data_IF_070840337036
#
_entry.id   IF_070840337036
#
_cell.length_a   1.000
_cell.length_b   1.000
_cell.length_c   1.000
_cell.angle_alpha   90.00
_cell.angle_beta   90.00
_cell.angle_gamma   90.00
#
_symmetry.space_group_name_H-M   'P 1'
#
loop_
_entity.id
_entity.type
_entity.pdbx_description
1 polymer ?
#
# COMPACT_ATOMS: atom_id res chain seq x y z
N UNK A 1 21.73 17.87 -26.16
CA UNK A 1 22.08 18.89 -25.48
C UNK A 1 23.57 18.65 -24.37
N UNK A 2 24.15 19.32 -24.48
CA UNK A 2 24.79 19.77 -22.93
C UNK A 2 24.39 19.39 -21.67
N UNK A 3 24.37 18.81 -20.97
CA UNK A 3 23.99 19.60 -19.51
C UNK A 3 23.78 20.32 -18.81
N UNK A 4 24.75 21.14 -19.35
CA UNK A 4 24.92 22.78 -18.57
C UNK A 4 24.30 23.71 -19.52
N UNK A 5 23.82 22.98 -20.55
CA UNK A 5 22.32 24.11 -21.56
C UNK A 5 21.21 23.90 -21.23
N UNK A 6 20.80 22.81 -19.94
CA UNK A 6 19.50 21.79 -19.51
C UNK A 6 19.60 22.80 -17.73
N UNK A 7 20.79 22.48 -17.12
CA UNK A 7 20.95 22.77 -15.50
C UNK A 7 21.66 23.64 -15.42
N UNK A 8 21.70 24.84 -14.65
CA UNK A 8 22.46 25.29 -13.82
C UNK A 8 23.34 24.79 -13.04
N UNK A 9 24.39 25.06 -12.77
CA UNK A 9 25.28 24.64 -11.64
C UNK A 9 25.18 25.62 -10.01
N UNK A 10 25.45 24.80 -9.49
CA UNK A 10 24.92 25.30 -7.53
C UNK A 10 25.32 26.11 -7.28
N UNK A 11 26.68 26.66 -8.05
CA UNK A 11 27.35 28.32 -7.66
C UNK A 11 26.45 29.17 -8.29
N UNK A 12 26.49 29.19 -9.49
CA UNK A 12 25.54 30.07 -10.44
C UNK A 12 23.39 30.12 -9.38
N UNK A 13 23.30 28.91 -9.40
CA UNK A 13 22.09 29.10 -8.77
C UNK A 13 21.91 30.00 -7.74
N UNK A 14 23.05 29.56 -6.61
CA UNK A 14 23.32 30.65 -4.96
C UNK A 14 23.48 31.87 -5.33
N UNK A 15 24.55 32.39 -6.26
CA UNK A 15 24.71 34.11 -7.05
C UNK A 15 23.27 34.13 -7.64
N UNK A 16 22.47 33.93 -8.38
CA UNK A 16 21.40 34.47 -8.34
C UNK A 16 20.43 34.52 -7.12
N UNK A 17 20.04 33.51 -6.40
CA UNK A 17 19.20 33.48 -5.52
C UNK A 17 19.50 35.06 -4.31
N UNK A 18 20.95 34.86 -4.44
CA UNK A 18 21.50 36.17 -3.23
C UNK A 18 21.30 37.61 -3.89
N UNK A 19 21.08 37.45 -5.00
CA UNK A 19 20.70 39.13 -5.50
C UNK A 19 19.20 39.26 -5.52
N UNK A 20 18.69 38.58 -4.83
CA UNK A 20 16.65 38.63 -4.46
C UNK A 20 16.82 38.84 -2.49
N UNK A 21 15.70 39.29 -2.40
CA UNK A 21 15.19 39.40 -0.66
C UNK A 21 14.54 37.63 -0.35
N UNK A 22 15.10 37.30 0.77
CA UNK A 22 15.14 35.75 0.73
C UNK A 22 14.08 35.63 2.36
N UNK A 23 13.36 35.33 2.14
CA UNK A 23 12.85 34.47 3.85
C UNK A 23 12.92 33.44 3.82
N UNK A 24 13.87 33.07 4.62
CA UNK A 24 14.53 31.78 4.81
C UNK A 24 13.44 31.19 6.41
N UNK A 25 12.89 30.15 6.12
CA UNK A 25 11.82 29.36 6.93
C UNK A 25 12.77 28.18 7.98
N UNK A 26 12.85 27.56 9.06
CA UNK A 26 13.03 26.91 9.33
C UNK A 26 12.28 26.45 10.92
N UNK A 27 12.80 25.11 11.38
CA UNK A 27 12.28 24.65 12.48
C UNK A 27 13.12 24.53 14.19
N UNK A 28 14.26 24.96 13.58
CA UNK A 28 15.53 25.20 14.70
C UNK A 28 15.37 27.01 14.88
N UNK A 29 15.05 27.12 16.14
CA UNK A 29 15.01 28.76 16.80
C UNK A 29 16.40 28.81 16.36
N UNK A 30 16.25 30.40 15.72
CA UNK A 30 17.54 31.42 15.74
C UNK A 30 17.92 32.45 16.66
N UNK A 31 19.15 32.27 16.64
CA UNK A 31 19.67 33.53 17.28
C UNK A 31 19.44 34.74 17.52
N UNK A 32 18.68 35.57 18.59
CA UNK A 32 18.38 36.72 18.89
C UNK A 32 18.70 38.11 18.26
N UNK A 33 19.09 38.33 16.83
CA UNK A 33 20.14 38.86 16.01
C UNK A 33 18.62 39.76 15.27
N UNK A 34 19.14 41.15 14.77
CA UNK A 34 18.42 41.66 13.46
C UNK A 34 17.65 41.12 12.28
N UNK A 35 16.88 41.18 12.16
CA UNK A 35 15.94 40.45 10.72
C UNK A 35 16.04 39.08 11.11
N UNK A 36 16.07 38.75 12.15
CA UNK A 36 15.57 37.21 12.63
C UNK A 36 14.68 37.17 13.75
N UNK A 37 13.57 36.16 13.21
CA UNK A 37 12.02 35.67 14.05
C UNK A 37 11.82 34.61 14.61
N UNK A 38 11.73 34.34 16.10
CA UNK A 38 11.42 33.29 16.49
C UNK A 38 9.88 33.30 16.73
N UNK A 39 9.24 32.24 16.01
CA UNK A 39 7.46 32.48 16.16
C UNK A 39 7.30 31.33 17.85
N UNK A 40 6.50 31.70 18.60
CA UNK A 40 6.31 31.34 19.37
C UNK A 40 5.44 30.23 19.41
N UNK A 41 5.43 29.14 18.69
CA UNK A 41 5.01 28.45 18.34
C UNK A 41 5.71 27.26 19.09
N UNK A 42 4.63 25.62 19.35
CA UNK A 42 5.37 24.64 20.12
C UNK A 42 3.99 24.10 19.48
N UNK A 43 4.70 22.36 19.84
CA UNK A 43 4.30 21.29 19.45
C UNK A 43 2.85 21.08 19.95
N UNK A 44 1.50 20.40 19.80
CA UNK A 44 0.05 20.19 20.33
C UNK A 44 0.93 18.83 21.45
N UNK A 45 0.15 18.95 22.99
CA UNK A 45 0.19 17.91 23.32
C UNK A 45 -0.52 16.83 22.70
N UNK A 46 -0.49 15.06 23.81
CA UNK A 46 -1.23 14.23 22.92
C UNK A 46 -2.63 14.56 22.95
N UNK A 47 -3.29 14.25 21.75
CA UNK A 47 -4.32 15.00 21.51
C UNK A 47 -5.33 13.27 21.23
N UNK A 48 -5.15 12.53 20.88
CA UNK A 48 -5.26 11.16 20.58
C UNK A 48 -6.98 10.94 21.14
N UNK A 49 -7.61 10.24 19.92
CA UNK A 49 -8.97 10.11 20.50
C UNK A 49 -8.76 8.35 20.58
N UNK A 50 -9.15 8.03 21.63
CA UNK A 50 -8.82 6.42 21.64
C UNK A 50 -10.54 5.59 22.22
N UNK A 51 -10.58 4.82 20.82
CA UNK A 51 -11.97 4.18 20.82
C UNK A 51 -11.85 3.53 21.88
N UNK A 52 -11.14 2.52 22.25
CA UNK A 52 -11.18 1.49 23.28
C UNK A 52 -11.58 2.15 24.75
N UNK A 53 -10.99 3.23 25.15
CA UNK A 53 -11.18 3.94 26.17
C UNK A 53 -12.49 4.53 26.35
N UNK A 54 -12.93 4.48 28.37
CA UNK A 54 -14.79 4.70 28.25
C UNK A 54 -14.78 6.02 27.84
N UNK A 55 -14.00 6.94 27.88
CA UNK A 55 -13.99 8.32 27.17
C UNK A 55 -13.29 8.62 26.08
N UNK A 56 -13.58 8.27 25.00
CA UNK A 56 -12.81 8.26 23.65
C UNK A 56 -11.62 9.77 23.51
N UNK A 57 -12.65 10.98 23.94
CA UNK A 57 -12.15 12.45 24.02
C UNK A 57 -11.55 13.22 24.82
N UNK A 58 -11.51 12.31 26.11
CA UNK A 58 -11.22 12.47 27.63
C UNK A 58 -9.78 13.82 26.69
N UNK A 59 -9.01 13.01 26.27
CA UNK A 59 -7.27 14.35 26.09
C UNK A 59 -7.72 15.84 25.64
N UNK A 60 -8.98 15.42 24.91
CA UNK A 60 -9.45 16.70 23.80
C UNK A 60 -10.07 17.44 24.47
N UNK A 61 -11.35 16.71 25.21
CA UNK A 61 -11.72 17.46 26.07
C UNK A 61 -11.19 18.26 27.43
N UNK A 62 -10.03 17.89 27.65
CA UNK A 62 -9.20 18.27 28.85
C UNK A 62 -8.48 19.58 28.18
N UNK A 63 -7.72 19.02 27.00
CA UNK A 63 -6.89 20.22 26.37
C UNK A 63 -8.12 21.25 26.25
N UNK A 64 -9.57 21.40 25.65
CA UNK A 64 -10.52 22.04 25.19
C UNK A 64 -10.31 23.33 26.62
N UNK A 65 -10.58 22.28 27.96
CA UNK A 65 -11.50 23.05 29.32
C UNK A 65 -9.81 23.75 29.73
N UNK A 66 -8.84 23.09 29.19
CA UNK A 66 -7.73 24.22 30.07
C UNK A 66 -7.29 25.42 29.07
N UNK A 67 -6.98 25.41 27.78
CA UNK A 67 -6.99 26.16 26.76
C UNK A 67 -7.56 27.76 26.60
N UNK A 68 -6.64 28.70 26.41
CA UNK A 68 -7.90 29.60 27.28
C UNK A 68 -8.18 30.37 25.72
N UNK A 69 -7.19 29.94 24.62
CA UNK A 69 -6.99 30.57 23.55
C UNK A 69 -8.40 29.66 22.60
N UNK A 70 -8.33 30.18 21.27
CA UNK A 70 -8.99 29.37 20.02
C UNK A 70 -8.61 28.67 19.41
N UNK A 71 -9.31 27.48 19.03
CA UNK A 71 -8.94 26.04 18.80
C UNK A 71 -9.55 25.85 17.18
N UNK A 72 -8.98 25.65 16.61
CA UNK A 72 -9.35 25.61 15.13
C UNK A 72 -9.48 23.88 14.77
N UNK A 73 -10.17 22.93 13.98
CA UNK A 73 -9.66 21.63 13.80
C UNK A 73 -9.54 21.80 11.93
N UNK A 74 -8.66 21.31 11.80
CA UNK A 74 -8.49 20.84 10.09
C UNK A 74 -8.71 19.06 9.69
N UNK A 75 -9.84 19.54 8.92
CA UNK A 75 -9.85 17.90 8.47
C UNK A 75 -9.76 17.91 6.84
N UNK A 76 -9.28 16.67 6.58
CA UNK A 76 -8.66 16.89 5.28
C UNK A 76 -9.87 16.87 4.33
N UNK A 77 -11.20 16.71 4.44
CA UNK A 77 -12.68 16.78 3.71
C UNK A 77 -13.59 17.21 3.79
N UNK A 78 -14.35 17.99 3.33
CA UNK A 78 -15.68 17.82 3.99
C UNK A 78 -16.81 16.73 4.51
N UNK A 79 -16.90 15.44 3.73
CA UNK A 79 -17.28 14.38 4.67
C UNK A 79 -16.53 15.00 6.12
N UNK A 80 -15.13 14.45 6.19
CA UNK A 80 -14.54 14.21 7.54
C UNK A 80 -15.03 15.05 8.33
N UNK A 81 -15.37 16.48 8.29
CA UNK A 81 -15.45 17.76 8.64
C UNK A 81 -16.78 17.35 9.15
N UNK A 82 -18.07 16.83 8.31
CA UNK A 82 -19.40 16.86 9.26
C UNK A 82 -19.49 15.91 9.49
N UNK A 83 -18.71 14.71 9.96
CA UNK A 83 -18.38 13.58 10.82
C UNK A 83 -17.76 13.65 12.16
N UNK A 84 -16.93 14.89 11.97
CA UNK A 84 -16.61 15.33 13.35
C UNK A 84 -16.89 16.46 14.14
N UNK A 85 -17.77 17.17 13.08
CA UNK A 85 -19.28 17.77 13.66
C UNK A 85 -19.88 17.77 14.57
N UNK A 86 -20.38 16.35 13.82
CA UNK A 86 -21.42 15.56 14.53
C UNK A 86 -21.19 14.75 15.61
N UNK A 87 -19.83 14.85 15.40
CA UNK A 87 -19.17 13.50 17.19
C UNK A 87 -18.83 14.71 18.13
N UNK A 88 -18.46 16.37 17.79
CA UNK A 88 -18.31 16.90 19.04
C UNK A 88 -19.35 17.46 18.96
N UNK A 89 -20.39 17.22 18.48
CA UNK A 89 -22.04 17.92 18.68
C UNK A 89 -22.58 17.05 20.09
N UNK A 90 -22.38 15.77 19.31
CA UNK A 90 -22.83 14.46 20.83
C UNK A 90 -21.91 14.76 21.89
N UNK A 91 -21.06 15.31 21.83
CA UNK A 91 -20.19 15.77 23.53
C UNK A 91 -20.12 17.23 24.08
N UNK A 92 -21.65 17.92 23.66
CA UNK A 92 -21.44 19.48 23.77
C UNK A 92 -20.58 20.48 23.39
N UNK A 93 -20.10 20.35 22.39
CA UNK A 93 -18.96 21.58 22.35
C UNK A 93 -18.76 22.11 20.82
N UNK A 94 -20.16 21.70 20.46
CA UNK A 94 -20.69 22.93 18.66
C UNK A 94 -20.00 23.65 18.35
N UNK A 95 -18.91 22.91 17.48
CA UNK A 95 -17.79 23.61 16.81
C UNK A 95 -18.40 24.26 15.30
N UNK A 96 -17.82 25.69 15.54
CA UNK A 96 -18.36 26.48 14.24
C UNK A 96 -17.59 26.33 12.82
N UNK A 97 -18.55 26.08 11.78
CA UNK A 97 -18.10 25.55 10.74
C UNK A 97 -17.74 26.50 9.98
N UNK A 98 -16.73 26.68 9.06
CA UNK A 98 -15.73 27.92 8.51
C UNK A 98 -14.94 27.37 7.64
N UNK A 99 -15.20 28.67 6.26
CA UNK A 99 -14.18 27.96 4.58
C UNK A 99 -13.12 28.03 5.08
N UNK A 100 -12.66 29.08 5.80
CA UNK A 100 -11.08 29.19 5.49
C UNK A 100 -10.68 29.88 6.77
N UNK A 101 -9.36 29.86 6.94
CA UNK A 101 -8.34 30.78 7.86
C UNK A 101 -8.44 32.20 8.43
N UNK A 102 -9.01 32.60 7.48
CA UNK A 102 -8.84 34.09 7.05
C UNK A 102 -10.78 34.82 7.83
N UNK A 103 -11.68 33.63 7.69
CA UNK A 103 -12.76 33.31 8.74
C UNK A 103 -12.79 33.30 10.42
N UNK A 104 -11.54 32.33 10.33
CA UNK A 104 -11.03 31.89 11.74
C UNK A 104 -10.41 33.09 12.70
N UNK A 105 -9.85 34.45 11.78
CA UNK A 105 -9.32 35.22 12.87
C UNK A 105 -10.16 36.49 13.33
N UNK A 106 -10.88 36.44 13.02
CA UNK A 106 -11.79 37.68 13.60
C UNK A 106 -12.55 37.12 14.50
N UNK A 107 -13.16 36.15 14.34
CA UNK A 107 -13.96 34.62 14.89
C UNK A 107 -13.75 34.99 16.99
N UNK A 108 -14.89 34.69 17.44
CA UNK A 108 -14.57 35.42 19.05
C UNK A 108 -15.18 34.04 19.46
N UNK A 109 -15.31 33.21 18.74
CA UNK A 109 -15.60 32.02 19.47
C UNK A 109 -14.72 30.99 20.63
N UNK A 110 -14.71 29.99 20.69
CA UNK A 110 -13.71 29.15 21.41
C UNK A 110 -13.52 27.89 20.26
N UNK A 111 -14.18 27.59 19.69
CA UNK A 111 -14.21 26.25 18.61
C UNK A 111 -14.60 26.36 17.59
N UNK A 112 -13.59 26.40 16.41
CA UNK A 112 -14.16 26.21 14.78
C UNK A 112 -13.31 24.86 14.15
N UNK A 113 -14.20 24.68 12.84
CA UNK A 113 -13.76 23.66 12.32
C UNK A 113 -13.74 23.80 10.41
N UNK A 114 -12.84 23.57 10.01
CA UNK A 114 -12.70 23.41 8.93
C UNK A 114 -11.87 22.45 7.98
N UNK A 115 -12.14 22.40 6.40
CA UNK A 115 -11.37 21.75 5.99
C UNK A 115 -10.22 22.19 5.14
N UNK A 116 -9.11 21.61 4.82
CA UNK A 116 -7.74 22.00 3.82
C UNK A 116 -6.97 21.00 4.14
N UNK A 117 -5.86 21.05 3.21
CA UNK A 117 -4.46 19.95 3.47
C UNK A 117 -3.67 20.95 4.37
N UNK A 118 -3.76 20.28 5.79
CA UNK A 118 -2.73 20.58 6.38
C UNK A 118 -2.44 19.38 7.25
N UNK A 119 -1.08 18.86 7.00
CA UNK A 119 -0.71 17.85 7.93
C UNK A 119 -0.07 17.94 9.17
N UNK A 120 0.39 18.95 9.96
CA UNK A 120 1.34 19.22 11.29
C UNK A 120 0.03 20.67 11.78
N UNK A 121 -0.28 20.25 13.17
CA UNK A 121 -0.97 21.19 13.93
C UNK A 121 0.34 21.75 14.74
N UNK A 122 0.09 23.18 15.39
CA UNK A 122 0.39 24.10 15.81
C UNK A 122 -0.37 24.80 16.61
N UNK A 123 0.44 25.14 17.76
CA UNK A 123 -0.01 26.00 19.16
C UNK A 123 0.81 26.84 19.47
N UNK A 124 0.11 27.69 19.90
CA UNK A 124 0.69 29.46 20.60
C UNK A 124 -0.13 29.89 21.32
N UNK A 125 0.04 30.47 22.49
CA UNK A 125 -0.45 30.96 23.52
C UNK A 125 -2.28 31.12 23.44
N UNK A 126 -2.32 32.02 21.93
CA UNK A 126 -3.60 32.02 22.06
C UNK A 126 -4.59 31.16 20.47
N UNK A 127 -3.54 30.38 19.72
CA UNK A 127 -4.30 29.58 19.01
C UNK A 127 -4.09 28.12 19.26
N UNK A 128 -5.19 27.24 18.93
CA UNK A 128 -4.15 25.92 18.79
C UNK A 128 -4.97 25.52 17.35
N UNK A 129 -3.95 25.10 16.77
CA UNK A 129 -4.16 24.58 15.09
C UNK A 129 -4.07 22.99 15.30
N UNK A 130 -5.51 21.92 15.75
CA UNK A 130 -5.32 20.97 15.43
C UNK A 130 -5.99 19.69 14.59
N UNK A 131 -4.44 19.01 13.60
CA UNK A 131 -4.93 18.29 12.75
C UNK A 131 -5.66 17.15 12.70
N UNK A 132 -6.50 16.13 11.83
CA UNK A 132 -7.02 15.01 12.02
C UNK A 132 -5.37 14.16 12.50
N UNK A 133 -4.84 14.60 12.16
CA UNK A 133 -3.20 13.63 12.67
C UNK A 133 -3.07 13.63 13.91
N UNK A 134 -3.69 14.86 14.56
CA UNK A 134 -3.33 15.00 16.06
C UNK A 134 -4.41 13.87 16.69
N UNK A 135 -5.40 14.42 16.19
CA UNK A 135 -6.54 13.48 16.54
C UNK A 135 -6.95 12.05 16.60
N UNK A 136 -6.21 11.55 15.47
CA UNK A 136 -6.53 9.82 15.22
C UNK A 136 -5.49 9.01 15.51
N UNK A 137 -3.95 10.03 15.85
CA UNK A 137 -2.55 9.49 15.46
C UNK A 137 -1.96 8.75 14.21
N UNK A 138 -0.65 9.34 13.92
CA UNK A 138 -0.18 9.37 12.55
C UNK A 138 -0.57 7.89 11.99
N UNK A 139 -0.72 6.45 12.88
CA UNK A 139 -0.92 5.05 12.90
C UNK A 139 -2.23 4.55 11.85
N UNK A 140 -3.58 5.65 12.82
CA UNK A 140 -4.62 5.57 11.84
C UNK A 140 -4.91 6.28 10.74
N UNK A 141 -4.29 7.47 10.62
CA UNK A 141 -3.87 8.50 9.47
C UNK A 141 -3.61 7.54 8.50
N UNK A 142 -2.13 6.96 8.53
CA UNK A 142 -1.44 6.10 7.57
C UNK A 142 -2.17 4.88 7.15
N UNK A 143 -2.59 4.02 8.57
CA UNK A 143 -3.64 2.84 7.93
C UNK A 143 -5.31 3.25 7.42
N UNK A 144 -5.87 4.26 7.10
CA UNK A 144 -6.59 4.76 6.47
C UNK A 144 -6.18 5.38 5.18
N UNK A 145 -5.05 5.97 4.93
CA UNK A 145 -4.86 6.40 3.83
C UNK A 145 -4.24 5.14 2.93
N UNK A 146 -3.69 3.81 3.66
CA UNK A 146 -3.84 2.74 2.77
C UNK A 146 -5.37 2.23 2.78
N UNK A 147 -6.35 2.47 3.55
CA UNK A 147 -7.59 1.66 3.54
C UNK A 147 -8.45 2.62 2.55
N UNK A 148 -7.74 3.61 2.10
CA UNK A 148 -8.28 4.50 0.94
C UNK A 148 -7.82 3.68 -0.54
N UNK A 149 -6.94 2.91 -0.48
CA UNK A 149 -6.68 1.95 -1.95
C UNK A 149 -8.30 1.44 -2.42
N UNK A 150 -9.48 1.60 -1.55
CA UNK A 150 -10.55 0.86 -1.52
C UNK A 150 -11.27 2.34 -2.47
N UNK A 151 -10.86 2.96 -2.73
CA UNK A 151 -11.43 4.34 -3.39
C UNK A 151 -10.81 4.63 -5.06
N UNK A 152 -9.78 3.35 -5.36
CA UNK A 152 -9.00 3.83 -6.11
C UNK A 152 -9.70 3.85 -7.60
N UNK A 153 -10.65 2.87 -8.15
CA UNK A 153 -11.19 3.25 -9.07
C UNK A 153 -11.87 5.15 -9.93
N UNK A 154 -11.72 5.95 -8.83
CA UNK A 154 -11.92 6.91 -9.12
C UNK A 154 -10.94 7.91 -9.40
N UNK A 155 -9.89 8.24 -8.54
CA UNK A 155 -8.68 8.48 -8.54
C UNK A 155 -7.84 8.16 -9.52
N UNK A 156 -7.79 6.84 -9.73
CA UNK A 156 -6.56 6.21 -10.72
C UNK A 156 -7.11 6.24 -12.21
N UNK A 157 -8.73 6.30 -12.07
CA UNK A 157 -9.19 6.93 -13.62
C UNK A 157 -8.64 8.43 -13.97
N UNK A 158 -8.82 9.35 -12.92
CA UNK A 158 -8.75 10.63 -13.03
C UNK A 158 -6.98 10.61 -13.01
N UNK A 159 -6.39 10.25 -12.37
CA UNK A 159 -4.93 10.30 -12.73
C UNK A 159 -4.30 9.45 -13.52
N UNK A 160 -5.08 8.13 -14.46
CA UNK A 160 -4.65 7.30 -15.63
C UNK A 160 -5.32 8.54 -16.81
N UNK A 161 -5.92 9.91 -16.81
CA UNK A 161 -6.57 10.40 -17.68
C UNK A 161 -5.53 11.94 -17.96
N UNK A 162 -4.63 12.31 -16.36
CA UNK A 162 -3.80 13.03 -17.13
C UNK A 162 -2.74 12.72 -17.41
N UNK A 163 -2.56 11.96 -18.04
CA UNK A 163 -1.32 11.61 -19.17
C UNK A 163 -1.77 10.82 -20.14
N UNK A 164 -3.00 11.30 -21.00
CA UNK A 164 -3.11 10.74 -22.28
C UNK A 164 -2.53 11.38 -22.87
N UNK A 165 -2.18 11.03 -24.01
CA UNK A 165 -1.62 11.83 -25.16
C UNK A 165 -3.04 10.78 -26.55
N UNK A 166 -2.91 11.96 -27.39
CA UNK A 166 -3.80 11.91 -28.79
C UNK A 166 -3.25 10.59 -29.22
N UNK A 167 -4.04 9.73 -29.39
CA UNK A 167 -3.60 8.15 -30.10
C UNK A 167 -3.54 7.13 -29.33
N UNK A 168 -3.82 7.59 -27.61
CA UNK A 168 -3.87 6.19 -26.68
C UNK A 168 -4.80 5.75 -26.47
N UNK A 169 -4.83 4.10 -26.78
CA UNK A 169 -5.87 3.30 -26.48
C UNK A 169 -7.03 3.54 -25.54
N UNK A 170 -7.35 3.29 -25.59
CA UNK A 170 -8.89 3.91 -24.46
C UNK A 170 -9.73 2.73 -24.64
N UNK A 171 -10.45 2.02 -23.63
CA UNK A 171 -11.37 1.28 -23.09
C UNK A 171 -12.80 2.05 -22.41
N UNK A 172 -13.79 1.87 -23.45
CA UNK A 172 -15.12 2.24 -22.99
C UNK A 172 -15.87 0.86 -22.55
N UNK A 173 -16.99 1.11 -21.57
CA UNK A 173 -17.70 -0.10 -21.08
C UNK A 173 -18.11 -0.83 -21.71
N UNK A 174 -19.03 0.24 -22.79
CA UNK A 174 -20.13 -0.36 -23.80
C UNK A 174 -19.37 -0.71 -24.81
N UNK A 175 -18.90 0.16 -25.30
CA UNK A 175 -17.93 -0.45 -27.05
C UNK A 175 -16.54 -0.82 -27.39
N UNK A 176 -15.75 -0.66 -26.46
CA UNK A 176 -14.33 -1.87 -26.12
C UNK A 176 -13.90 -0.50 -26.52
N UNK A 177 -12.58 -1.01 -26.83
CA UNK A 177 -11.01 -0.28 -27.18
C UNK A 177 -11.34 0.60 -28.44
N UNK A 178 -11.28 1.81 -27.80
CA UNK A 178 -10.85 2.94 -28.95
C UNK A 178 -9.33 3.88 -29.25
N UNK A 179 -9.50 4.86 -29.38
CA UNK A 179 -8.46 6.17 -29.77
C UNK A 179 -8.57 7.07 -29.12
N UNK A 180 -8.12 7.73 -28.10
CA UNK A 180 -8.13 9.29 -27.73
C UNK A 180 -8.03 10.19 -29.03
N UNK A 181 -8.57 10.93 -28.76
CA UNK A 181 -8.53 12.47 -29.88
C UNK A 181 -8.55 13.21 -29.37
N UNK A 182 -8.66 13.50 -28.08
CA UNK A 182 -8.55 14.80 -27.64
C UNK A 182 -10.09 15.31 -26.64
N UNK A 183 -9.97 16.67 -26.44
CA UNK A 183 -11.45 16.95 -25.87
C UNK A 183 -11.78 17.87 -26.66
N UNK A 184 -13.13 18.30 -26.95
CA UNK A 184 -13.92 18.93 -27.75
C UNK A 184 -15.35 19.72 -27.32
N UNK A 185 -15.34 20.80 -27.28
CA UNK A 185 -16.41 21.34 -26.84
C UNK A 185 -17.59 21.51 -27.79
N UNK A 186 -18.83 21.18 -27.59
CA UNK A 186 -19.66 21.72 -28.35
C UNK A 186 -21.42 22.04 -27.75
N UNK A 187 -21.80 22.98 -28.55
CA UNK A 187 -23.10 23.37 -27.92
C UNK A 187 -24.13 22.84 -27.97
N UNK A 188 -24.75 22.28 -27.14
CA UNK A 188 -26.43 21.61 -27.46
C UNK A 188 -27.53 22.37 -26.77
N UNK A 189 -28.12 23.13 -27.12
CA UNK A 189 -29.21 23.99 -26.41
C UNK A 189 -28.97 24.95 -25.91
N UNK A 190 -27.79 25.72 -26.46
CA UNK A 190 -27.25 26.66 -26.28
C UNK A 190 -26.27 26.93 -24.59
N UNK A 191 -25.92 25.42 -23.99
CA UNK A 191 -24.97 25.12 -23.40
C UNK A 191 -23.76 24.50 -23.76
N UNK A 192 -22.69 25.07 -23.56
CA UNK A 192 -21.68 24.19 -24.00
C UNK A 192 -21.30 23.63 -23.16
N UNK A 193 -20.61 21.86 -23.25
CA UNK A 193 -20.43 21.15 -22.78
C UNK A 193 -19.52 20.44 -23.56
N UNK A 194 -18.02 19.67 -22.64
CA UNK A 194 -17.30 19.53 -22.92
C UNK A 194 -17.56 17.39 -22.73
N UNK A 195 -16.63 17.14 -24.11
CA UNK A 195 -16.81 15.85 -24.27
C UNK A 195 -15.48 15.05 -24.78
N UNK A 196 -14.86 13.71 -24.15
CA UNK A 196 -14.14 13.22 -24.80
C UNK A 196 -14.59 12.14 -25.61
N UNK A 197 -13.18 12.67 -26.76
CA UNK A 197 -13.77 12.62 -28.46
C UNK A 197 -12.61 10.47 -28.70
N UNK A 198 -13.52 9.81 -28.76
CA UNK A 198 -12.67 8.99 -29.14
C UNK A 198 -13.14 8.49 -30.69
N UNK A 199 -11.86 7.53 -31.37
CA UNK A 199 -12.06 6.72 -32.69
C UNK A 199 -12.27 5.57 -32.66
N UNK A 200 -13.28 4.65 -33.33
CA UNK A 200 -13.11 3.33 -32.80
C UNK A 200 -13.07 3.03 -34.63
N UNK A 201 -13.03 1.78 -34.90
CA UNK A 201 -12.72 0.78 -36.22
C UNK A 201 -13.65 1.85 -37.22
N UNK A 202 -12.79 1.64 -38.74
CA UNK A 202 -13.37 2.22 -39.73
C UNK A 202 -13.70 4.14 -39.71
N UNK A 203 -13.00 4.44 -38.74
CA UNK A 203 -13.20 5.87 -38.47
C UNK A 203 -14.02 6.83 -38.10
N UNK A 204 -15.12 5.56 -37.43
CA UNK A 204 -15.87 5.68 -36.67
C UNK A 204 -16.23 6.56 -35.44
N UNK A 205 -16.78 8.06 -34.56
CA UNK A 205 -16.10 8.92 -33.53
C UNK A 205 -17.14 8.45 -32.78
N UNK A 206 -16.86 8.59 -31.48
CA UNK A 206 -17.62 8.49 -30.15
C UNK A 206 -17.50 9.74 -29.25
N UNK A 207 -18.79 10.63 -29.00
CA UNK A 207 -18.32 11.45 -27.94
C UNK A 207 -18.96 11.25 -26.56
N UNK A 208 -17.84 11.36 -25.44
CA UNK A 208 -18.55 10.53 -24.36
C UNK A 208 -18.53 11.96 -23.27
N UNK A 209 -19.79 12.51 -22.49
CA UNK A 209 -19.87 13.78 -21.79
C UNK A 209 -18.60 13.50 -20.59
N UNK A 210 -18.34 14.51 -20.03
CA UNK A 210 -17.51 14.70 -19.05
C UNK A 210 -18.14 14.15 -17.73
N UNK A 211 -19.21 14.57 -17.82
CA UNK A 211 -20.22 13.25 -16.70
C UNK A 211 -20.04 11.51 -16.36
N UNK A 212 -19.88 11.11 -17.71
CA UNK A 212 -20.17 9.87 -17.99
C UNK A 212 -18.48 9.16 -18.08
N UNK A 213 -17.62 10.07 -17.56
CA UNK A 213 -15.60 9.25 -17.58
C UNK A 213 -15.92 8.08 -16.98
N UNK A 214 -16.76 7.84 -15.69
CA UNK A 214 -16.73 6.52 -14.69
C UNK A 214 -16.73 5.01 -15.78
N UNK A 215 -17.00 5.34 -17.39
CA UNK A 215 -17.36 4.73 -17.59
C UNK A 215 -15.61 4.01 -18.65
N UNK A 216 -14.89 5.06 -18.40
CA UNK A 216 -13.89 5.21 -19.64
C UNK A 216 -12.63 4.57 -18.85
N UNK A 217 -11.88 3.90 -19.19
CA UNK A 217 -10.27 3.19 -18.22
C UNK A 217 -9.26 3.01 -19.31
N UNK A 218 -7.88 3.46 -19.19
CA UNK A 218 -6.69 3.24 -20.03
C UNK A 218 -6.43 2.15 -20.41
N UNK A 219 -6.31 1.54 -21.58
CA UNK A 219 -5.94 0.21 -21.78
C UNK A 219 -4.55 -0.44 -21.42
N UNK A 220 -4.62 -1.26 -20.59
CA UNK A 220 -3.71 -2.07 -19.83
C UNK A 220 -2.99 -2.94 -20.16
N UNK A 221 -3.12 -3.57 -21.44
CA UNK A 221 -2.72 -4.92 -22.49
C UNK A 221 -1.17 -4.77 -23.06
N UNK A 222 -0.65 -5.49 -23.10
CA UNK A 222 0.59 -5.95 -23.73
C UNK A 222 1.90 -4.91 -24.51
N UNK A 223 0.69 -4.10 -25.30
CA UNK A 223 1.21 -2.87 -25.83
C UNK A 223 0.09 -1.91 -25.72
N UNK A 224 0.30 -0.77 -26.29
CA UNK A 224 -0.61 0.59 -26.70
C UNK A 224 -0.70 0.55 -27.84
N UNK A 225 0.53 0.17 -29.21
CA UNK A 225 0.58 -0.27 -30.10
C UNK A 225 -0.45 -1.47 -30.65
N UNK A 226 -0.33 -2.71 -30.10
CA UNK A 226 -1.57 -3.82 -30.47
C UNK A 226 -2.41 -3.63 -30.15
N UNK A 227 -2.87 -2.58 -29.26
CA UNK A 227 -4.12 -2.54 -28.98
C UNK A 227 -5.11 -3.15 -29.83
N UNK A 228 -6.28 -3.53 -29.18
CA UNK A 228 -7.57 -3.96 -30.63
C UNK A 228 -8.34 -2.72 -31.17
N UNK A 229 -8.76 -2.32 -32.23
CA UNK A 229 -9.90 -1.48 -32.25
C UNK A 229 -11.08 -1.70 -32.70
N UNK A 230 -12.11 -1.90 -31.84
CA UNK A 230 -12.92 -2.32 -31.89
C UNK A 230 -14.17 -1.51 -32.42
N UNK A 231 -15.41 -1.66 -33.31
CA UNK A 231 -16.36 -1.36 -34.40
C UNK A 231 -17.29 -1.33 -33.54
N UNK A 232 -17.52 -0.06 -33.63
CA UNK A 232 -19.06 -0.13 -33.11
C UNK A 232 -20.24 -0.36 -33.93
N UNK A 233 -21.33 -0.41 -32.90
CA UNK A 233 -22.49 -1.27 -32.93
C UNK A 233 -22.37 -2.59 -33.66
N UNK A 234 -21.87 -3.21 -33.01
CA UNK A 234 -21.26 -4.84 -33.44
C UNK A 234 -20.99 -5.75 -32.04
N UNK A 235 -21.55 -7.01 -32.25
CA UNK A 235 -21.73 -7.48 -30.73
C UNK A 235 -19.83 -8.32 -30.66
N UNK A 236 -19.72 -7.80 -31.25
CA UNK A 236 -17.64 -8.35 -30.69
C UNK A 236 -17.39 -8.19 -28.87
N UNK A 237 -17.72 -7.02 -28.96
CA UNK A 237 -17.02 -6.58 -27.75
C UNK A 237 -18.06 -7.33 -26.36
N UNK A 238 -19.43 -6.93 -26.75
CA UNK A 238 -20.25 -7.85 -25.53
C UNK A 238 -19.64 -9.45 -25.45
N UNK A 239 -19.46 -9.93 -26.71
CA UNK A 239 -18.75 -11.75 -26.89
C UNK A 239 -17.83 -11.79 -26.26
N UNK A 240 -16.46 -10.29 -25.91
CA UNK A 240 -15.72 -10.52 -25.53
C UNK A 240 -15.74 -10.61 -24.07
N UNK A 241 -16.45 -9.73 -23.37
CA UNK A 241 -16.95 -9.39 -22.09
C UNK A 241 -17.63 -10.59 -21.57
N UNK A 242 -18.65 -11.33 -22.23
CA UNK A 242 -19.37 -12.05 -22.00
C UNK A 242 -18.46 -13.42 -21.74
N UNK A 243 -17.39 -13.98 -22.70
CA UNK A 243 -16.19 -15.21 -22.68
C UNK A 243 -15.15 -14.66 -21.41
N UNK A 244 -15.02 -13.07 -21.26
CA UNK A 244 -14.06 -12.85 -20.30
C UNK A 244 -14.50 -12.95 -18.42
N UNK A 245 -16.23 -12.82 -18.76
CA UNK A 245 -16.83 -13.11 -17.58
C UNK A 245 -16.80 -14.85 -17.02
N UNK A 246 -17.54 -15.06 -18.03
CA UNK A 246 -17.30 -16.65 -17.97
C UNK A 246 -15.86 -17.48 -17.10
N UNK A 247 -14.68 -17.04 -18.02
CA UNK A 247 -13.54 -17.28 -17.71
C UNK A 247 -13.01 -17.22 -16.28
N UNK A 248 -13.32 -15.91 -15.73
CA UNK A 248 -13.67 -15.11 -14.54
C UNK A 248 -13.92 -16.19 -13.62
N UNK A 249 -15.71 -16.43 -13.75
CA UNK A 249 -16.43 -16.84 -12.95
C UNK A 249 -15.65 -18.35 -12.60
N UNK A 250 -15.47 -19.62 -13.37
CA UNK A 250 -14.69 -20.42 -13.98
C UNK A 250 -13.25 -20.74 -12.52
N UNK A 251 -12.86 -19.63 -12.60
CA UNK A 251 -11.76 -19.02 -12.13
C UNK A 251 -11.87 -18.87 -10.40
N UNK A 252 -12.96 -18.19 -10.22
CA UNK A 252 -13.20 -17.86 -9.19
C UNK A 252 -14.13 -19.11 -8.15
N UNK A 253 -14.60 -20.16 -9.11
CA UNK A 253 -15.44 -21.22 -8.44
C UNK A 253 -13.98 -22.07 -8.09
N UNK A 254 -13.32 -22.37 -9.11
CA UNK A 254 -12.02 -23.27 -8.68
C UNK A 254 -11.53 -22.70 -7.51
N UNK A 255 -10.88 -21.57 -6.87
CA UNK A 255 -9.97 -20.63 -6.11
C UNK A 255 -11.06 -21.34 -4.56
N UNK A 256 -12.64 -20.98 -4.76
CA UNK A 256 -13.74 -21.20 -3.58
C UNK A 256 -13.55 -22.64 -3.21
N UNK A 257 -13.53 -23.60 -4.35
CA UNK A 257 -13.23 -25.04 -4.00
C UNK A 257 -12.00 -25.45 -3.64
N UNK A 258 -11.24 -24.49 -3.76
CA UNK A 258 -9.71 -25.00 -2.86
C UNK A 258 -9.69 -24.53 -1.76
N UNK A 259 -10.41 -23.14 -1.31
CA UNK A 259 -10.30 -22.29 -0.42
C UNK A 259 -11.54 -23.09 0.98
N UNK A 260 -12.82 -23.51 0.61
CA UNK A 260 -13.70 -24.44 1.45
C UNK A 260 -13.37 -26.14 1.38
N UNK A 261 -12.42 -26.48 0.67
CA UNK A 261 -10.99 -27.92 0.55
C UNK A 261 -10.60 -27.70 2.23
N UNK A 262 -9.75 -26.50 1.85
CA UNK A 262 -8.81 -26.04 2.80
C UNK A 262 -9.43 -26.06 4.09
N UNK A 263 -10.69 -25.45 4.21
CA UNK A 263 -11.09 -25.15 5.36
C UNK A 263 -11.99 -26.19 5.99
N UNK A 264 -12.56 -27.12 5.22
CA UNK A 264 -12.09 -28.41 6.01
C UNK A 264 -11.69 -29.41 6.19
N UNK A 265 -10.61 -29.00 6.31
CA UNK A 265 -9.43 -29.98 6.41
C UNK A 265 -8.87 -29.32 7.45
N UNK A 266 -8.40 -30.40 8.25
CA UNK A 266 -7.68 -30.03 9.59
C UNK A 266 -6.17 -30.30 9.23
N UNK A 267 -5.53 -29.40 9.44
CA UNK A 267 -3.68 -29.35 9.12
C UNK A 267 -3.38 -29.60 10.16
N UNK A 268 -1.82 -29.21 10.64
CA UNK A 268 -0.91 -29.19 11.78
C UNK A 268 -1.05 -27.97 12.65
N UNK A 269 -1.30 -27.63 13.79
CA UNK A 269 -1.19 -26.73 14.29
C UNK A 269 0.12 -26.66 14.91
N UNK A 270 1.13 -25.96 14.83
CA UNK A 270 2.80 -25.83 14.90
C UNK A 270 2.45 -24.91 16.66
N UNK A 271 2.97 -25.66 17.65
CA UNK A 271 3.47 -25.29 18.78
C UNK A 271 4.06 -23.51 19.29
N UNK A 272 3.55 -22.98 19.91
CA UNK A 272 3.90 -21.64 20.73
C UNK A 272 5.76 -21.85 20.32
N UNK A 273 5.88 -20.75 20.07
CA UNK A 273 7.64 -20.50 19.65
C UNK A 273 8.30 -20.38 21.10
N UNK A 274 9.13 -21.41 21.20
CA UNK A 274 10.17 -21.34 22.14
C UNK A 274 11.39 -20.48 22.66
N UNK A 275 12.06 -20.85 23.47
CA UNK A 275 13.52 -19.72 23.89
C UNK A 275 14.14 -19.87 22.38
N UNK A 276 14.26 -20.91 22.36
CA UNK A 276 15.06 -21.37 21.03
C UNK A 276 15.02 -20.14 19.45
N UNK A 277 13.38 -20.32 19.26
CA UNK A 277 12.82 -19.56 17.91
C UNK A 277 13.28 -17.65 18.74
N UNK A 278 13.01 -17.53 19.69
CA UNK A 278 13.68 -16.31 20.50
C UNK A 278 14.87 -15.82 20.26
N UNK A 279 15.49 -17.05 20.33
CA UNK A 279 17.28 -16.71 20.32
C UNK A 279 17.67 -16.79 18.65
N UNK A 280 16.61 -17.08 17.79
CA UNK A 280 16.91 -16.95 16.32
C UNK A 280 16.76 -15.96 16.05
N UNK A 281 15.58 -15.61 16.31
CA UNK A 281 14.95 -14.01 15.96
C UNK A 281 16.11 -13.18 16.70
N UNK A 282 16.30 -12.99 17.53
CA UNK A 282 17.39 -12.04 18.33
C UNK A 282 18.60 -12.04 17.72
N UNK A 283 19.19 -12.92 17.06
CA UNK A 283 20.23 -13.36 16.16
C UNK A 283 20.63 -12.48 14.81
N UNK A 284 19.32 -11.97 14.41
CA UNK A 284 18.84 -11.73 13.20
C UNK A 284 19.31 -10.00 13.31
N UNK A 285 20.70 -9.28 12.41
CA UNK A 285 21.31 -8.24 12.75
C UNK A 285 20.62 -7.28 12.30
N UNK A 286 19.49 -7.09 11.82
CA UNK A 286 18.72 -5.86 11.48
C UNK A 286 17.80 -5.85 12.42
N UNK A 287 17.29 -4.14 12.27
CA UNK A 287 15.89 -3.80 13.10
C UNK A 287 14.95 -4.05 11.67
N UNK A 288 13.48 -4.43 12.67
CA UNK A 288 12.85 -4.62 12.09
C UNK A 288 11.73 -3.77 11.58
N UNK A 289 11.34 -3.54 10.55
CA UNK A 289 9.92 -2.36 10.18
C UNK A 289 8.72 -3.33 11.13
N UNK A 290 8.04 -1.94 11.05
CA UNK A 290 6.36 -2.39 11.98
C UNK A 290 5.50 -3.03 11.04
N UNK A 291 6.08 -3.08 9.50
CA UNK A 291 5.27 -3.83 8.50
C UNK A 291 5.54 -5.52 8.36
N UNK A 292 7.09 -5.66 9.12
CA UNK A 292 7.55 -6.47 8.94
C UNK A 292 6.92 -7.70 10.32
N UNK A 293 7.32 -7.15 11.21
CA UNK A 293 6.63 -7.13 13.06
C UNK A 293 5.04 -7.69 12.38
N UNK A 294 4.13 -6.90 12.03
CA UNK A 294 3.19 -7.68 11.84
C UNK A 294 2.74 -8.65 10.89
N UNK A 295 3.72 -8.69 9.93
CA UNK A 295 3.56 -9.54 9.01
C UNK A 295 3.90 -10.75 9.33
N UNK A 296 5.41 -11.10 10.68
CA UNK A 296 5.37 -12.29 11.22
C UNK A 296 4.74 -12.55 12.07
N UNK A 297 3.75 -11.75 12.63
CA UNK A 297 2.80 -12.04 13.85
C UNK A 297 1.40 -12.73 13.17
N UNK A 298 1.35 -12.64 12.19
CA UNK A 298 0.22 -13.19 10.96
C UNK A 298 0.47 -14.87 10.46
N UNK A 299 1.62 -14.51 10.12
CA UNK A 299 2.46 -15.95 9.94
C UNK A 299 2.24 -16.77 10.97
N UNK A 300 2.59 -16.92 11.43
CA UNK A 300 3.29 -17.28 13.55
C UNK A 300 1.60 -17.95 13.76
N UNK A 301 -0.09 -16.48 13.68
CA UNK A 301 -0.57 -17.52 14.26
C UNK A 301 -1.57 -17.96 12.75
N UNK A 302 -1.25 -18.21 11.87
CA UNK A 302 -1.69 -18.93 10.62
C UNK A 302 -1.02 -20.21 10.91
N UNK A 303 0.20 -20.42 11.26
CA UNK A 303 1.07 -22.03 11.71
C UNK A 303 -0.05 -22.95 12.64
N UNK A 304 0.05 -21.43 13.95
CA UNK A 304 -0.63 -21.91 15.02
C UNK A 304 -1.89 -22.46 15.11
N UNK A 305 -2.56 -22.23 13.80
CA UNK A 305 -4.12 -22.88 13.55
C UNK A 305 -3.97 -24.02 13.07
N UNK A 306 -4.81 -24.96 13.16
CA UNK A 306 -5.46 -26.24 13.02
C UNK A 306 -5.97 -26.30 11.75
N UNK A 307 -5.83 -25.03 10.96
CA UNK A 307 -6.11 -24.81 9.84
C UNK A 307 -4.87 -24.38 8.61
N UNK A 308 -4.95 -24.96 7.51
CA UNK A 308 -3.78 -25.10 6.71
C UNK A 308 -3.58 -24.13 6.00
N UNK A 309 -2.30 -23.20 6.80
CA UNK A 309 -2.01 -21.58 5.82
C UNK A 309 -1.96 -21.96 4.30
N UNK A 310 -2.52 -20.36 4.15
CA UNK A 310 -2.00 -20.44 2.56
C UNK A 310 -2.01 -18.28 2.67
N UNK A 311 -1.02 -17.79 2.71
CA UNK A 311 -0.91 -16.86 2.66
C UNK A 311 0.27 -16.35 2.15
N UNK A 312 -0.14 -15.36 1.24
CA UNK A 312 0.92 -14.31 0.30
C UNK A 312 1.34 -13.12 0.91
N UNK A 313 2.51 -12.82 1.40
CA UNK A 313 3.54 -11.96 1.68
C UNK A 313 3.93 -11.21 0.48
N UNK A 314 3.19 -9.96 0.12
CA UNK A 314 3.56 -8.80 -0.60
C UNK A 314 4.66 -8.61 0.07
N UNK A 315 5.72 -7.59 -0.62
CA UNK A 315 6.56 -6.51 -0.52
C UNK A 315 7.79 -6.32 -2.04
N UNK A 316 8.74 -5.28 -2.00
CA UNK A 316 9.87 -5.17 -2.52
C UNK A 316 10.60 -5.96 -2.44
N UNK A 317 11.54 -5.51 -3.38
CA UNK A 317 13.01 -6.08 -3.46
C UNK A 317 14.30 -5.60 -2.24
N UNK A 318 14.29 -6.82 -0.82
CA UNK A 318 15.08 -6.30 0.15
C UNK A 318 14.34 -5.92 1.52
N UNK A 319 13.24 -5.92 1.45
CA UNK A 319 12.03 -5.42 2.68
C UNK A 319 11.93 -7.29 3.75
N UNK A 320 13.17 -7.95 3.41
CA UNK A 320 13.06 -8.80 4.74
C UNK A 320 11.97 -10.24 4.00
N UNK A 321 11.70 -10.17 2.84
CA UNK A 321 10.24 -11.61 3.03
C UNK A 321 11.17 -12.53 3.17
N UNK A 322 12.54 -12.95 2.60
CA UNK A 322 13.44 -13.88 3.24
C UNK A 322 14.09 -14.26 4.48
N UNK A 323 13.60 -13.19 5.47
CA UNK A 323 13.85 -13.48 6.86
C UNK A 323 12.48 -14.17 7.74
N UNK A 324 11.11 -12.91 6.77
CA UNK A 324 9.88 -14.04 7.38
C UNK A 324 9.65 -15.43 7.10
N UNK A 325 10.60 -15.82 5.93
CA UNK A 325 10.58 -17.31 5.33
C UNK A 325 11.51 -17.77 6.42
N UNK A 326 12.33 -17.41 6.46
CA UNK A 326 13.39 -18.26 7.68
C UNK A 326 12.77 -18.65 9.04
N UNK A 327 12.23 -17.48 9.39
CA UNK A 327 11.80 -17.32 10.92
C UNK A 327 10.36 -18.83 10.57
N UNK A 328 9.45 -18.64 9.20
CA UNK A 328 8.78 -19.75 9.38
C UNK A 328 9.22 -20.89 9.33
N UNK A 329 9.92 -21.32 8.52
CA UNK A 329 10.52 -22.36 8.28
C UNK A 329 11.59 -22.96 9.83
N UNK A 330 12.17 -22.16 10.83
CA UNK A 330 12.50 -22.36 11.92
C UNK A 330 11.40 -22.93 12.60
N UNK A 331 10.65 -22.77 13.55
CA UNK A 331 9.39 -22.83 14.13
C UNK A 331 9.08 -24.15 13.27
N UNK A 332 8.75 -24.61 11.97
CA UNK A 332 8.56 -25.79 11.25
C UNK A 332 9.08 -26.99 11.85
N UNK A 333 11.05 -26.91 11.36
CA UNK A 333 11.67 -27.48 11.78
C UNK A 333 11.59 -28.35 13.09
N UNK A 334 12.03 -27.27 14.45
CA UNK A 334 12.01 -27.33 15.27
C UNK A 334 10.99 -28.15 16.02
N UNK A 335 9.29 -28.09 15.15
CA UNK A 335 8.85 -29.04 15.49
C UNK A 335 8.50 -30.45 14.89
N UNK A 336 9.82 -30.26 14.58
CA UNK A 336 10.00 -32.12 14.17
C UNK A 336 9.61 -32.07 12.55
N UNK A 337 8.80 -31.37 11.73
CA UNK A 337 8.70 -31.19 10.42
C UNK A 337 9.84 -30.30 9.32
N UNK A 338 9.52 -31.25 7.95
CA UNK A 338 10.38 -30.90 6.77
C UNK A 338 9.92 -29.74 5.93
N UNK A 339 10.74 -28.67 5.88
CA UNK A 339 10.31 -27.40 5.12
C UNK A 339 10.89 -27.28 3.44
N UNK A 340 9.54 -27.55 2.53
CA UNK A 340 9.91 -27.00 0.91
C UNK A 340 10.13 -25.62 0.69
N UNK A 341 11.42 -25.20 0.34
CA UNK A 341 11.62 -23.99 -0.84
C UNK A 341 11.21 -23.78 -1.87
N UNK A 342 9.82 -23.70 -2.89
CA UNK A 342 10.49 -23.78 -4.10
C UNK A 342 10.09 -22.29 -4.62
N UNK A 343 11.50 -22.11 -5.48
CA UNK A 343 11.74 -21.30 -6.55
C UNK A 343 11.98 -21.15 -7.91
N UNK A 344 11.84 -20.36 -9.02
CA UNK A 344 11.39 -20.70 -9.89
C UNK A 344 12.65 -20.93 -10.88
N UNK A 345 13.80 -19.95 -10.27
CA UNK A 345 14.95 -20.61 -10.74
C UNK A 345 16.55 -20.94 -10.05
N UNK A 346 17.23 -21.82 -10.90
CA UNK A 346 18.14 -22.64 -9.75
C UNK A 346 19.16 -21.43 -9.38
N UNK A 347 19.14 -19.92 -10.24
CA UNK A 347 20.06 -19.17 -9.46
C UNK A 347 19.64 -18.52 -8.29
N UNK A 348 18.20 -18.86 -8.38
CA UNK A 348 18.02 -18.21 -6.87
C UNK A 348 17.71 -19.45 -5.27
N UNK A 349 17.50 -20.97 -6.29
CA UNK A 349 17.86 -21.92 -5.46
C UNK A 349 19.13 -21.84 -4.35
N UNK A 350 20.29 -21.21 -5.19
CA UNK A 350 21.50 -21.48 -4.57
C UNK A 350 21.70 -20.21 -3.83
N UNK A 351 21.44 -19.22 -4.10
CA UNK A 351 21.12 -17.67 -3.40
C UNK A 351 20.14 -18.43 -1.98
N UNK A 352 18.82 -18.83 -2.42
CA UNK A 352 18.64 -18.99 -1.02
C UNK A 352 19.22 -20.18 -0.11
N UNK A 353 19.97 -21.03 -0.86
CA UNK A 353 20.57 -21.74 0.19
C UNK A 353 21.81 -21.62 0.78
N UNK A 354 22.71 -20.56 -0.10
CA UNK A 354 23.77 -19.99 0.66
C UNK A 354 23.11 -19.02 2.18
N UNK A 355 22.00 -17.99 1.66
CA UNK A 355 21.54 -17.29 2.40
C UNK A 355 20.73 -18.19 4.28
N UNK A 356 20.27 -19.60 3.67
CA UNK A 356 19.98 -20.35 4.77
C UNK A 356 21.08 -20.88 5.51
N UNK A 357 22.09 -21.21 4.80
CA UNK A 357 23.41 -22.00 5.45
C UNK A 357 23.73 -21.06 6.31
N UNK A 358 23.90 -19.70 5.96
CA UNK A 358 24.35 -18.89 6.44
C UNK A 358 23.88 -18.27 7.87
N UNK A 359 22.47 -18.23 7.83
CA UNK A 359 21.35 -18.13 8.91
C UNK A 359 21.13 -18.72 9.89
N UNK A 360 21.63 -20.18 9.74
CA UNK A 360 21.04 -21.23 9.89
C UNK A 360 22.48 -21.88 10.98
N UNK A 361 23.55 -21.62 10.70
CA UNK A 361 24.95 -21.62 11.03
C UNK A 361 25.30 -21.95 12.15
N UNK A 362 24.41 -21.32 13.35
CA UNK A 362 24.17 -22.22 14.97
C UNK A 362 23.38 -22.87 15.12
N UNK A 363 23.07 -23.73 13.85
CA UNK A 363 21.80 -24.62 14.81
C UNK A 363 21.65 -26.17 14.13
N UNK A 364 21.45 -27.04 14.14
CA UNK A 364 21.65 -28.01 13.86
C UNK A 364 20.20 -28.99 12.78
N UNK A 365 20.11 -27.90 11.92
CA UNK A 365 19.53 -27.95 10.97
C UNK A 365 20.20 -28.42 9.44
N UNK A 366 19.91 -29.06 8.83
CA UNK A 366 20.55 -30.08 7.62
C UNK A 366 19.61 -29.47 6.15
N UNK A 367 20.34 -28.39 5.89
CA UNK A 367 20.13 -27.94 4.65
C UNK A 367 20.31 -28.00 3.33
N UNK A 368 19.61 -28.16 1.99
CA UNK A 368 20.03 -29.02 0.86
C UNK A 368 19.69 -28.28 0.09
N UNK A 369 19.83 -28.41 -0.86
CA UNK A 369 19.22 -27.94 -2.43
C UNK A 369 19.01 -28.72 -3.77
N UNK A 370 17.88 -29.05 -4.72
CA UNK A 370 17.63 -30.02 -5.56
C UNK A 370 17.22 -29.32 -6.46
N UNK A 371 18.32 -29.00 -7.40
CA UNK A 371 18.21 -28.02 -8.44
C UNK A 371 18.61 -28.74 -10.03
N UNK A 372 19.01 -28.33 -11.27
CA UNK A 372 20.14 -28.46 -12.13
C UNK A 372 21.43 -28.81 -11.96
N UNK A 373 21.61 -27.83 -11.02
CA UNK A 373 23.30 -27.61 -10.32
C UNK A 373 23.85 -29.39 -9.63
N UNK A 374 23.13 -30.09 -8.99
CA UNK A 374 23.31 -31.20 -8.61
C UNK A 374 23.54 -32.46 -9.38
N UNK A 375 24.29 -32.84 -8.98
CA UNK A 375 24.84 -34.26 -10.17
C UNK A 375 23.47 -35.45 -9.59
N UNK A 376 23.51 -36.24 -10.80
CA UNK A 376 22.32 -37.25 -10.96
C UNK A 376 22.63 -38.17 -9.49
N UNK A 377 24.06 -38.26 -8.91
CA UNK A 377 24.22 -39.32 -8.16
C UNK A 377 24.14 -38.43 -6.77
N UNK A 378 24.25 -36.96 -6.53
CA UNK A 378 23.93 -35.95 -5.50
C UNK A 378 21.87 -36.08 -5.27
N UNK A 379 21.17 -36.10 -6.26
CA UNK A 379 20.19 -35.87 -6.31
C UNK A 379 19.56 -37.72 -5.92
N UNK A 380 19.94 -38.56 -6.39
CA UNK A 380 19.29 -39.89 -5.46
C UNK A 380 19.83 -39.30 -4.08
N UNK A 381 20.72 -39.39 -3.31
CA UNK A 381 21.17 -39.44 -2.44
C UNK A 381 20.10 -38.27 -1.35
N UNK A 382 20.11 -37.02 -2.19
CA UNK A 382 19.14 -36.07 -1.39
C UNK A 382 17.84 -36.46 -1.38
N UNK A 383 17.19 -37.28 -2.14
CA UNK A 383 16.01 -37.72 -2.01
C UNK A 383 15.71 -38.66 -0.82
N UNK A 384 16.56 -39.96 -0.90
CA UNK A 384 17.48 -40.70 0.27
C UNK A 384 17.19 -40.25 1.29
N UNK A 385 17.65 -39.27 1.65
CA UNK A 385 17.92 -38.54 2.84
C UNK A 385 16.53 -37.73 3.51
N UNK A 386 15.87 -37.35 2.39
CA UNK A 386 14.55 -36.52 2.60
C UNK A 386 13.44 -37.42 2.93
N UNK A 387 13.62 -38.93 2.18
CA UNK A 387 12.87 -39.91 2.53
C UNK A 387 12.86 -40.32 3.95
N UNK A 388 14.23 -40.36 4.96
CA UNK A 388 14.59 -40.45 5.99
C UNK A 388 14.66 -39.54 6.68
N UNK A 389 14.01 -38.37 6.60
CA UNK A 389 14.08 -37.24 7.45
C UNK A 389 15.30 -36.81 8.07
N UNK A 390 16.29 -36.98 7.40
CA UNK A 390 17.68 -36.85 7.63
C UNK A 390 17.92 -34.94 7.20
N UNK A 391 17.63 -34.90 6.13
CA UNK A 391 17.54 -33.41 5.80
C UNK A 391 15.84 -32.34 6.61
N UNK A 392 15.58 -31.34 7.33
CA UNK A 392 14.52 -30.26 7.55
C UNK A 392 14.90 -29.54 6.58
N UNK A 393 15.38 -28.46 5.82
CA UNK A 393 14.94 -27.91 4.52
C UNK A 393 15.74 -28.60 3.23
N UNK A 394 14.77 -28.27 2.60
CA UNK A 394 14.63 -29.05 1.36
C UNK A 394 14.38 -27.11 0.04
N UNK A 395 15.60 -26.59 -0.42
CA UNK A 395 15.24 -25.51 -1.43
C UNK A 395 15.52 -25.79 -2.95
N UNK A 396 14.50 -25.61 -3.71
CA UNK A 396 14.65 -26.34 -5.06
C UNK A 396 13.80 -25.36 -6.60
N UNK A 397 13.69 -26.40 -7.71
CA UNK A 397 13.10 -25.73 -8.88
C UNK A 397 12.35 -26.39 -8.68
N UNK A 398 11.31 -26.60 -9.79
CA UNK A 398 10.14 -27.26 -10.62
C UNK A 398 10.53 -28.80 -10.41
N UNK A 399 12.08 -29.73 -10.52
CA UNK A 399 11.92 -30.82 -10.15
C UNK A 399 11.71 -30.91 -8.96
N UNK A 400 11.09 -30.53 -8.30
CA UNK A 400 10.77 -30.43 -6.51
C UNK A 400 9.65 -31.54 -6.50
N UNK A 401 8.84 -30.90 -8.05
CA UNK A 401 7.03 -31.03 -7.91
C UNK A 401 7.22 -32.72 -9.17
N UNK A 402 7.78 -32.11 -9.91
CA UNK A 402 7.91 -33.25 -10.98
C UNK A 402 8.09 -34.66 -10.91
N UNK A 403 9.01 -35.11 -9.64
CA UNK A 403 9.57 -36.14 -9.45
C UNK A 403 8.86 -36.47 -8.59
N UNK A 404 9.22 -38.07 -7.97
CA UNK A 404 7.80 -38.69 -6.83
C UNK A 404 9.00 -38.86 -5.91
N UNK A 405 9.27 -37.19 -5.37
CA UNK A 405 9.73 -37.26 -4.06
C UNK A 405 8.99 -37.82 -3.09
N UNK A 406 9.72 -38.41 -1.58
CA UNK A 406 8.68 -38.37 -0.74
C UNK A 406 9.52 -38.22 0.67
N UNK A 407 8.54 -37.35 1.31
CA UNK A 407 9.12 -36.45 2.79
C UNK A 407 8.97 -37.79 3.67
N UNK A 408 9.47 -37.76 4.71
CA UNK A 408 9.34 -38.37 6.03
C UNK A 408 8.23 -37.65 6.36
N UNK A 409 8.10 -36.62 6.65
CA UNK A 409 6.96 -35.60 7.36
C UNK A 409 7.25 -33.87 6.94
N UNK A 410 6.79 -33.71 5.96
CA UNK A 410 6.51 -32.54 5.41
C UNK A 410 5.51 -31.83 6.04
N UNK A 411 5.72 -30.39 6.76
CA UNK A 411 5.27 -29.86 7.53
C UNK A 411 3.74 -28.74 6.61
#
# INVERSE_FOLDING_TARGET
MPLQQVFLSKEQLFSQIKQRQQLVIGTSKLEEKSGKLNFASKLLPPLNIDAQAKHPLAKFLNFNKKFKGKILIVCESEGRQSVLTDLLNNHDLAPINIDHWHAFIPGQQKLYITNADLSDGLLTEDIAVITEVNLFGADVVKQQRRRRAKHKDFDEAIKSLVEIKIGDPIVHESYGVGRYLGLKTQSFDGLAQDFLMLEYANGSKLMVPMTSLNLISRYSGASPDSAPLHKLGTNQWTKAKQKAHEALHDIAAELLEIYAKRQSQTGFAFPEPSDAYASFVASFPFEETPDQLKTMGEVLADMQSIRPMDRLVCGDVGFGKTEIAMRAAFLAVESGKQVVILVPTTLLANQHLQSFKDRFINYPIEIAALSRFQTPKEQTQIKAKLQSGKIDIVIGTHKLIQGSIKYQDLG
#
